data_IF_207972747795
#
_entry.id   IF_207972747795
#
_cell.length_a   1.000
_cell.length_b   1.000
_cell.length_c   1.000
_cell.angle_alpha   90.00
_cell.angle_beta   90.00
_cell.angle_gamma   90.00
#
_symmetry.space_group_name_H-M   'P 1'
#
loop_
_entity.id
_entity.type
_entity.pdbx_description
1 polymer ?
#
# COMPACT_ATOMS: atom_id res chain seq x y z
N UNK A 1 -44.03 32.01 59.10
CA UNK A 1 -43.41 31.99 60.35
C UNK A 1 -42.22 30.56 60.03
N UNK A 2 -41.27 30.56 59.72
CA UNK A 2 -40.06 29.64 59.49
C UNK A 2 -39.50 30.30 58.43
N UNK A 3 -38.43 31.22 57.83
CA UNK A 3 -37.47 31.57 57.20
C UNK A 3 -36.35 30.31 57.07
N UNK A 4 -36.18 29.46 56.68
CA UNK A 4 -34.95 28.83 56.56
C UNK A 4 -33.91 29.06 55.19
N UNK A 5 -32.90 30.15 55.71
CA UNK A 5 -31.43 30.33 54.98
C UNK A 5 -30.69 29.01 54.16
N UNK A 6 -30.79 29.00 52.89
CA UNK A 6 -29.48 27.96 52.78
C UNK A 6 -28.91 28.63 51.90
N UNK A 7 -27.14 28.23 52.89
CA UNK A 7 -26.17 28.87 52.38
C UNK A 7 -25.48 27.72 50.89
N UNK A 8 -25.10 28.73 50.33
CA UNK A 8 -24.73 28.44 49.60
C UNK A 8 -22.90 28.21 49.80
N UNK A 9 -22.77 26.96 49.79
CA UNK A 9 -20.85 26.53 50.17
C UNK A 9 -20.60 26.45 48.49
N UNK A 10 -19.89 27.74 48.34
CA UNK A 10 -18.76 27.77 46.67
C UNK A 10 -17.61 26.93 46.90
N UNK A 11 -17.46 25.58 46.33
CA UNK A 11 -16.54 25.00 46.57
C UNK A 11 -15.47 25.40 45.16
N UNK A 12 -14.34 25.88 45.71
CA UNK A 12 -13.47 26.74 45.17
C UNK A 12 -12.45 25.46 44.36
N UNK A 13 -12.64 24.64 42.99
CA UNK A 13 -12.00 23.51 42.34
C UNK A 13 -10.51 24.67 42.00
N UNK A 14 -9.35 24.25 42.92
CA UNK A 14 -8.38 24.86 41.77
C UNK A 14 -7.53 24.09 41.40
N UNK A 15 -8.38 24.25 40.00
CA UNK A 15 -7.21 22.93 39.23
C UNK A 15 -5.76 23.80 39.35
N UNK A 16 -5.37 22.59 39.70
CA UNK A 16 -3.42 22.84 39.09
C UNK A 16 -2.97 22.14 37.98
N UNK A 17 -2.43 23.26 36.96
CA UNK A 17 -2.23 22.95 35.60
C UNK A 17 -0.56 22.15 36.33
N UNK A 18 -0.42 21.12 35.99
CA UNK A 18 0.71 20.77 36.69
C UNK A 18 1.55 20.98 34.95
N UNK A 19 2.46 21.80 35.02
CA UNK A 19 3.30 22.41 33.63
C UNK A 19 3.98 20.85 34.01
N UNK A 20 3.58 19.84 32.64
CA UNK A 20 4.16 18.59 32.21
C UNK A 20 5.51 19.29 31.29
N UNK A 21 6.90 19.05 31.88
CA UNK A 21 7.81 19.17 30.94
C UNK A 21 7.86 18.67 29.50
N UNK A 22 7.74 19.51 28.39
CA UNK A 22 8.20 19.36 26.86
C UNK A 22 8.89 18.00 27.33
N UNK A 23 8.35 16.66 26.25
CA UNK A 23 9.13 15.72 26.27
C UNK A 23 9.71 16.03 25.03
N UNK A 24 11.22 16.01 25.22
CA UNK A 24 12.08 16.22 24.13
C UNK A 24 11.95 15.11 24.28
N UNK A 25 11.49 14.47 22.96
CA UNK A 25 12.38 13.34 22.26
C UNK A 25 13.48 13.14 22.07
N UNK A 26 14.16 11.80 22.80
CA UNK A 26 15.72 12.45 22.98
C UNK A 26 15.62 12.09 21.36
N UNK A 27 16.75 13.09 21.36
CA UNK A 27 17.80 13.02 20.19
C UNK A 27 18.52 11.71 19.96
N UNK A 28 17.76 10.56 19.11
CA UNK A 28 18.51 9.55 18.80
C UNK A 28 19.68 9.83 17.65
N UNK A 29 21.03 9.69 18.73
CA UNK A 29 22.34 10.15 18.19
C UNK A 29 22.75 9.45 17.33
N UNK A 30 22.35 10.19 15.75
CA UNK A 30 22.61 9.73 14.55
C UNK A 30 24.08 9.09 15.05
N UNK A 31 24.30 7.63 14.37
CA UNK A 31 25.24 6.73 13.73
C UNK A 31 26.40 7.63 13.21
N UNK A 32 27.46 7.83 13.46
CA UNK A 32 28.28 8.77 12.65
C UNK A 32 29.11 8.09 10.88
N UNK A 33 28.61 6.65 11.21
CA UNK A 33 28.07 6.43 9.47
C UNK A 33 27.22 6.58 8.76
N UNK A 34 26.27 7.67 9.43
CA UNK A 34 24.87 8.26 8.74
C UNK A 34 25.62 9.74 8.26
N UNK A 35 26.46 10.17 8.75
CA UNK A 35 26.99 11.83 8.58
C UNK A 35 28.05 11.62 7.31
N UNK A 36 28.73 10.49 7.45
CA UNK A 36 29.61 9.87 6.51
C UNK A 36 28.74 9.86 4.99
N UNK A 37 28.02 9.09 5.43
CA UNK A 37 27.31 8.17 3.87
C UNK A 37 26.41 9.40 3.31
N UNK A 38 25.68 10.43 4.25
CA UNK A 38 24.87 11.44 3.84
C UNK A 38 25.95 12.17 2.73
N UNK A 39 27.35 13.00 3.46
CA UNK A 39 28.12 13.44 2.63
C UNK A 39 28.86 13.21 1.60
N UNK A 40 29.08 11.83 1.27
CA UNK A 40 29.32 10.77 0.15
C UNK A 40 27.59 11.14 -0.76
N UNK A 41 26.95 10.44 -0.82
CA UNK A 41 25.70 10.99 -1.51
C UNK A 41 25.24 12.33 -1.91
N UNK A 42 25.77 13.41 -1.26
CA UNK A 42 25.65 14.55 -1.72
C UNK A 42 26.48 14.83 -2.76
N UNK A 43 27.82 14.04 -2.72
CA UNK A 43 28.73 14.10 -3.98
C UNK A 43 27.94 13.20 -5.30
N UNK A 44 27.86 12.36 -4.79
CA UNK A 44 26.75 11.24 -6.14
C UNK A 44 25.79 12.70 -6.58
N UNK A 45 24.94 13.05 -5.61
CA UNK A 45 23.96 14.31 -6.33
C UNK A 45 22.85 13.62 -6.64
N UNK A 46 22.37 12.82 -6.84
CA UNK A 46 21.14 12.23 -7.14
C UNK A 46 20.92 10.43 -6.78
N UNK A 47 19.71 10.04 -6.69
CA UNK A 47 19.30 9.16 -6.76
C UNK A 47 18.31 8.53 -8.09
N UNK A 48 18.69 7.50 -8.76
CA UNK A 48 17.77 6.78 -9.94
C UNK A 48 17.07 5.82 -9.44
N UNK A 49 15.58 5.65 -9.59
CA UNK A 49 14.65 4.98 -8.65
C UNK A 49 13.34 4.60 -10.11
N UNK A 50 13.66 3.40 -10.70
CA UNK A 50 12.46 2.90 -10.97
C UNK A 50 11.20 2.67 -10.47
N UNK A 51 10.34 2.91 -10.31
CA UNK A 51 8.85 3.54 -9.97
C UNK A 51 7.88 3.03 -10.65
N UNK A 52 6.52 2.63 -10.15
CA UNK A 52 5.28 2.33 -11.07
C UNK A 52 4.57 3.89 -11.27
N UNK A 53 3.77 3.90 -12.00
CA UNK A 53 2.54 5.16 -12.38
C UNK A 53 1.85 5.32 -11.67
N UNK A 54 2.61 5.94 -10.85
CA UNK A 54 2.01 6.80 -9.56
C UNK A 54 2.44 8.39 -9.39
N UNK A 55 1.54 9.81 -9.74
CA UNK A 55 1.51 10.75 -9.49
C UNK A 55 1.58 11.35 -8.45
N UNK A 56 1.20 10.85 -7.26
CA UNK A 56 1.00 10.93 -6.19
C UNK A 56 2.82 10.86 -5.24
N UNK A 57 3.61 9.60 -5.87
CA UNK A 57 5.07 9.15 -5.54
C UNK A 57 5.60 9.91 -5.50
N UNK A 58 6.08 10.29 -7.27
CA UNK A 58 6.24 11.57 -7.48
C UNK A 58 7.29 12.83 -7.48
N UNK A 59 5.64 13.53 -6.85
CA UNK A 59 5.03 15.04 -6.59
C UNK A 59 5.68 14.63 -4.50
N UNK A 60 5.75 13.72 -4.22
CA UNK A 60 6.44 13.72 -2.64
C UNK A 60 7.61 13.42 -2.21
N UNK A 61 8.20 12.22 -3.07
CA UNK A 61 9.64 12.28 -3.29
C UNK A 61 10.59 13.07 -3.88
N UNK A 62 10.24 13.78 -4.92
CA UNK A 62 11.35 14.68 -5.42
C UNK A 62 11.55 15.62 -4.64
N UNK A 63 10.98 16.16 -4.31
CA UNK A 63 10.86 17.61 -3.11
C UNK A 63 11.44 16.88 -2.14
N UNK A 64 10.88 16.17 -0.96
CA UNK A 64 11.35 15.40 0.08
C UNK A 64 13.22 14.96 -0.01
N UNK A 65 13.39 14.36 -0.98
CA UNK A 65 15.23 14.00 -0.98
C UNK A 65 15.56 15.43 -1.47
N UNK A 66 15.43 16.06 -1.96
CA UNK A 66 16.52 17.19 -2.34
C UNK A 66 16.14 18.13 -1.13
N UNK A 67 15.11 18.29 -0.27
CA UNK A 67 14.85 19.18 1.39
C UNK A 67 15.53 18.67 2.14
N UNK A 68 15.15 17.09 2.67
CA UNK A 68 16.00 16.31 3.47
C UNK A 68 17.46 16.42 3.43
N UNK A 69 17.52 15.88 2.13
CA UNK A 69 19.11 15.13 1.93
C UNK A 69 20.23 16.18 0.77
N UNK A 70 19.41 16.66 0.40
CA UNK A 70 20.32 17.40 -0.84
C UNK A 70 20.36 16.72 -2.15
N UNK A 71 19.54 15.69 -1.89
CA UNK A 71 19.52 14.84 -3.56
C UNK A 71 18.27 14.76 -4.32
N UNK A 72 18.89 14.94 -5.56
CA UNK A 72 18.38 14.44 -7.05
C UNK A 72 17.33 13.35 -7.01
N UNK A 73 16.19 13.50 -6.56
CA UNK A 73 15.35 12.07 -7.36
C UNK A 73 14.80 11.86 -8.76
N UNK A 74 15.63 11.17 -9.55
CA UNK A 74 15.10 10.82 -10.99
C UNK A 74 14.08 9.61 -11.00
N UNK A 75 12.87 9.96 -11.20
CA UNK A 75 12.32 8.84 -11.11
C UNK A 75 11.87 7.91 -12.40
N UNK A 76 12.36 7.12 -12.73
CA UNK A 76 11.71 6.52 -14.04
C UNK A 76 10.09 6.06 -14.24
N UNK A 77 8.59 6.29 -14.43
CA UNK A 77 7.91 5.75 -13.89
C UNK A 77 7.35 5.24 -15.41
N UNK A 78 7.39 3.43 -14.79
CA UNK A 78 6.64 2.39 -15.89
C UNK A 78 5.86 1.55 -15.13
N UNK A 79 5.40 0.77 -15.51
CA UNK A 79 4.23 -0.33 -15.15
C UNK A 79 6.01 -1.37 -14.94
N UNK A 80 5.49 -2.53 -13.58
CA UNK A 80 6.51 -2.92 -13.15
C UNK A 80 7.22 -3.97 -14.37
N UNK A 81 6.80 -4.83 -15.23
CA UNK A 81 7.50 -5.39 -16.18
C UNK A 81 8.15 -4.96 -17.25
N UNK A 82 7.83 -3.77 -17.14
CA UNK A 82 8.53 -2.97 -18.65
C UNK A 82 9.93 -2.25 -17.70
N UNK A 83 9.75 -1.60 -16.47
CA UNK A 83 10.66 -1.19 -15.71
C UNK A 83 12.02 -3.06 -15.47
N UNK A 84 11.48 -4.12 -15.26
CA UNK A 84 11.85 -5.53 -15.05
C UNK A 84 12.70 -5.81 -16.29
N UNK A 85 12.12 -5.21 -17.12
CA UNK A 85 12.83 -5.64 -19.12
C UNK A 85 14.06 -4.67 -19.12
N UNK A 86 13.90 -3.71 -18.74
CA UNK A 86 14.90 -2.46 -19.07
C UNK A 86 16.20 -2.40 -18.26
N UNK A 87 15.74 -3.00 -17.09
CA UNK A 87 16.71 -3.15 -15.86
C UNK A 87 17.78 -4.39 -16.38
N UNK A 88 16.69 -5.61 -17.08
CA UNK A 88 17.24 -6.91 -17.39
C UNK A 88 18.62 -6.63 -18.74
N UNK A 89 17.80 -5.48 -19.99
CA UNK A 89 18.54 -5.45 -20.65
C UNK A 89 19.58 -4.54 -20.60
N UNK A 90 19.51 -3.73 -19.71
CA UNK A 90 21.02 -3.24 -19.06
C UNK A 90 21.79 -3.90 -18.79
N UNK A 91 21.36 -4.61 -17.35
CA UNK A 91 22.62 -5.33 -17.13
C UNK A 91 23.17 -6.23 -18.38
N UNK A 92 22.55 -7.24 -19.33
CA UNK A 92 23.22 -7.47 -20.65
C UNK A 92 24.53 -6.97 -21.07
N UNK A 93 23.66 -6.05 -21.00
CA UNK A 93 24.53 -4.81 -22.27
C UNK A 93 25.92 -3.87 -21.06
N UNK A 94 25.92 -4.41 -19.82
CA UNK A 94 27.12 -4.26 -18.74
C UNK A 94 26.94 -2.78 -18.39
N UNK A 95 25.65 -2.22 -18.33
CA UNK A 95 25.25 -1.09 -17.80
C UNK A 95 24.34 -0.94 -16.50
N UNK A 96 24.50 -0.10 -15.48
CA UNK A 96 23.71 -0.17 -14.19
C UNK A 96 23.07 1.00 -14.11
N UNK A 97 22.09 1.64 -14.72
CA UNK A 97 21.25 3.10 -14.41
C UNK A 97 20.48 3.10 -13.59
N UNK A 98 19.71 2.44 -13.08
CA UNK A 98 19.23 2.37 -11.69
C UNK A 98 19.94 1.83 -10.55
N UNK A 99 19.45 2.82 -9.28
CA UNK A 99 19.57 2.19 -7.92
C UNK A 99 18.77 1.56 -7.05
N UNK A 100 17.29 1.38 -7.29
CA UNK A 100 16.37 0.80 -7.09
C UNK A 100 15.05 0.99 -7.54
N UNK A 101 14.70 -0.14 -7.02
CA UNK A 101 12.75 -0.42 -7.71
C UNK A 101 11.78 -0.38 -6.95
N UNK A 102 10.70 0.68 -7.01
CA UNK A 102 9.70 0.48 -5.69
C UNK A 102 8.87 -0.37 -7.25
N UNK A 103 7.98 -1.73 -6.80
CA UNK A 103 7.10 -2.14 -7.26
C UNK A 103 6.40 -3.21 -6.70
N UNK A 104 5.62 -3.94 -7.54
CA UNK A 104 4.89 -5.15 -6.89
C UNK A 104 5.50 -6.52 -7.15
N UNK A 105 5.20 -7.55 -6.32
CA UNK A 105 5.64 -9.08 -5.93
C UNK A 105 5.86 -9.74 -7.16
N UNK A 106 5.48 -9.74 -8.42
CA UNK A 106 5.53 -10.19 -9.41
C UNK A 106 6.69 -9.74 -9.91
N UNK A 107 7.12 -8.35 -10.08
CA UNK A 107 8.22 -7.43 -10.29
C UNK A 107 8.99 -7.87 -9.43
N UNK A 108 9.20 -7.68 -8.15
CA UNK A 108 10.70 -8.41 -7.21
C UNK A 108 10.84 -9.64 -6.89
N UNK A 109 9.95 -10.98 -7.46
CA UNK A 109 10.27 -11.95 -7.61
C UNK A 109 10.85 -12.55 -8.81
N UNK A 110 10.39 -11.83 -9.77
CA UNK A 110 11.40 -11.55 -11.14
C UNK A 110 12.77 -11.42 -11.26
N UNK A 111 13.34 -10.54 -10.30
CA UNK A 111 14.41 -9.55 -10.42
C UNK A 111 15.18 -10.53 -9.75
N UNK A 112 14.70 -10.95 -8.32
CA UNK A 112 15.03 -11.97 -7.27
C UNK A 112 15.84 -12.99 -8.26
N UNK A 113 14.56 -13.74 -8.99
CA UNK A 113 15.36 -15.22 -9.91
C UNK A 113 16.15 -14.86 -10.42
N UNK A 114 16.24 -13.93 -11.06
CA UNK A 114 17.47 -13.28 -12.19
C UNK A 114 18.65 -12.99 -11.26
N UNK A 115 18.53 -13.48 -9.88
CA UNK A 115 20.28 -12.80 -9.26
C UNK A 115 20.40 -11.12 -9.07
N UNK A 116 19.54 -10.01 -9.41
CA UNK A 116 19.97 -9.12 -9.88
C UNK A 116 20.21 -7.99 -8.75
N UNK A 117 19.65 -8.67 -6.90
CA UNK A 117 19.26 -7.86 -6.41
C UNK A 117 20.60 -7.91 -5.06
N UNK A 118 20.50 -7.04 -4.67
CA UNK A 118 21.34 -7.14 -3.08
C UNK A 118 20.81 -7.05 -1.96
N UNK A 119 21.44 -7.28 -0.58
CA UNK A 119 20.67 -7.44 -0.18
C UNK A 119 20.29 -6.39 0.89
N UNK A 120 19.33 -6.62 1.58
CA UNK A 120 18.65 -4.67 2.12
C UNK A 120 19.55 -4.72 2.97
N UNK A 121 19.71 -5.68 4.48
CA UNK A 121 20.39 -4.91 5.26
C UNK A 121 21.74 -4.42 5.33
N UNK A 122 22.43 -4.66 4.40
CA UNK A 122 23.52 -4.17 4.26
C UNK A 122 23.74 -2.11 4.01
N UNK A 123 22.23 -1.68 3.78
CA UNK A 123 22.11 -0.61 3.18
C UNK A 123 21.69 -0.10 4.87
N UNK A 124 20.87 -0.84 5.38
CA UNK A 124 20.57 -0.11 6.58
C UNK A 124 21.47 0.44 7.64
N UNK A 125 21.63 1.41 8.00
CA UNK A 125 22.77 2.43 8.85
C UNK A 125 22.05 2.87 10.16
N UNK A 126 20.45 3.60 9.68
CA UNK A 126 19.67 4.15 10.80
C UNK A 126 19.25 3.42 11.78
N UNK A 127 19.41 3.50 13.24
CA UNK A 127 18.96 2.16 14.53
C UNK A 127 17.29 2.21 14.54
N UNK A 128 16.74 2.97 13.84
CA UNK A 128 15.32 3.66 14.38
C UNK A 128 14.93 2.59 13.27
N UNK A 129 15.86 2.66 11.43
CA UNK A 129 15.40 1.24 10.56
C UNK A 129 15.34 0.38 10.84
N UNK A 130 16.61 0.21 11.76
CA UNK A 130 16.78 -1.50 12.44
C UNK A 130 16.44 -2.33 13.22
N UNK A 131 15.28 -1.55 14.03
CA UNK A 131 14.23 -1.55 14.84
C UNK A 131 12.97 -2.04 14.41
N UNK A 132 12.44 -3.41 14.62
CA UNK A 132 11.19 -3.79 13.90
C UNK A 132 10.46 -2.85 14.35
N UNK A 133 10.49 -2.89 16.29
CA UNK A 133 9.37 -1.88 16.90
C UNK A 133 8.90 -0.81 16.03
N UNK A 134 9.62 -0.19 15.26
CA UNK A 134 9.93 1.48 14.75
C UNK A 134 8.44 1.29 13.29
N UNK A 135 8.36 -0.19 13.25
CA UNK A 135 7.72 -0.51 11.88
C UNK A 135 6.05 -0.74 12.50
N UNK A 136 5.44 -0.69 11.79
CA UNK A 136 3.86 -1.07 11.67
C UNK A 136 3.97 -2.74 11.43
N UNK A 137 3.57 -3.50 12.37
CA UNK A 137 3.74 -5.31 12.12
C UNK A 137 5.63 -5.48 11.98
N UNK A 138 6.38 -5.08 12.20
CA UNK A 138 7.54 -5.20 12.37
C UNK A 138 8.20 -5.58 10.86
N UNK A 139 9.21 -5.69 10.58
CA UNK A 139 10.21 -5.98 9.25
C UNK A 139 9.06 -6.77 8.28
N UNK A 140 8.45 -6.52 7.76
CA UNK A 140 7.56 -7.19 6.65
C UNK A 140 8.13 -7.57 5.36
N UNK A 141 9.10 -8.99 5.33
CA UNK A 141 9.58 -9.45 4.08
C UNK A 141 9.07 -10.38 2.83
N UNK A 142 9.04 -10.29 1.77
CA UNK A 142 8.04 -11.23 1.17
C UNK A 142 8.37 -12.59 0.76
N UNK A 143 9.92 -12.11 0.46
CA UNK A 143 11.46 -13.39 -0.16
C UNK A 143 11.17 -14.16 1.28
N UNK A 144 11.27 -15.43 1.03
CA UNK A 144 11.22 -16.75 2.20
C UNK A 144 13.12 -16.13 2.85
N UNK A 145 13.99 -15.93 1.95
CA UNK A 145 14.83 -15.62 3.05
C UNK A 145 14.95 -14.60 3.66
N UNK A 146 14.20 -13.03 3.24
CA UNK A 146 13.70 -12.39 4.15
C UNK A 146 15.14 -11.61 4.16
N UNK A 147 15.95 -11.11 2.97
CA UNK A 147 16.78 -10.63 2.43
C UNK A 147 16.86 -9.58 1.33
N UNK A 148 15.50 -9.53 0.52
CA UNK A 148 15.81 -9.07 -0.88
C UNK A 148 14.44 -8.50 -1.32
N UNK A 149 13.13 -8.81 -0.60
CA UNK A 149 12.21 -8.30 -1.27
C UNK A 149 11.52 -7.40 0.00
N UNK A 150 11.57 -6.06 0.91
CA UNK A 150 11.23 -5.46 2.00
C UNK A 150 9.70 -4.75 1.45
N UNK A 151 9.10 -5.20 1.94
CA UNK A 151 8.11 -4.38 2.53
C UNK A 151 7.45 -3.04 3.18
N UNK A 152 7.94 -2.08 2.83
CA UNK A 152 7.60 -0.92 3.46
C UNK A 152 6.34 -0.53 3.35
N UNK A 153 5.28 -0.41 2.58
CA UNK A 153 3.76 -0.01 2.28
C UNK A 153 2.84 -1.37 2.86
N UNK A 154 2.06 -1.66 3.54
CA UNK A 154 1.06 -2.22 3.43
C UNK A 154 -0.49 -2.16 4.10
N UNK A 155 -0.89 -2.39 3.42
CA UNK A 155 -2.79 -1.78 3.84
C UNK A 155 -3.83 -2.99 3.41
N UNK A 156 -4.36 -2.65 4.34
CA UNK A 156 -5.72 -3.75 3.92
C UNK A 156 -6.53 -3.06 3.17
N UNK A 157 -6.48 -4.49 1.99
CA UNK A 157 -7.50 -3.90 0.62
C UNK A 157 -9.03 -3.73 0.85
N UNK A 158 -9.16 -2.51 -0.08
CA UNK A 158 -10.65 -2.19 -0.39
C UNK A 158 -11.31 -2.98 -1.33
N UNK A 159 -11.31 -3.97 -1.63
CA UNK A 159 -11.51 -4.91 -2.93
C UNK A 159 -12.89 -5.24 -3.33
N UNK A 160 -14.07 -4.85 -2.45
CA UNK A 160 -15.13 -5.03 -2.38
C UNK A 160 -16.02 -3.96 -2.37
N UNK A 161 -16.89 -3.39 -3.13
CA UNK A 161 -17.48 -2.50 -3.32
C UNK A 161 -19.46 -2.15 -3.83
N UNK A 162 -20.10 -1.59 -3.54
CA UNK A 162 -21.71 -1.78 -3.79
C UNK A 162 -21.81 -0.39 -4.11
N UNK A 163 -22.74 -0.05 -4.81
CA UNK A 163 -23.95 0.73 -4.96
C UNK A 163 -25.07 0.61 -3.96
N UNK A 164 -24.81 1.91 -3.03
CA UNK A 164 -25.79 1.66 -1.81
C UNK A 164 -27.07 1.86 -2.70
N UNK A 165 -27.87 2.10 -3.66
CA UNK A 165 -28.78 2.24 -4.04
C UNK A 165 -30.05 0.95 -4.27
N UNK A 166 -28.67 -0.29 -4.21
CA UNK A 166 -28.99 -1.48 -5.07
C UNK A 166 -28.38 -2.57 -3.91
N UNK A 167 -27.47 -2.39 -3.39
CA UNK A 167 -27.17 -3.16 -1.94
C UNK A 167 -26.60 -2.39 -1.23
N UNK A 168 -27.06 -2.36 0.34
CA UNK A 168 -26.73 -1.52 1.22
C UNK A 168 -25.35 -2.11 1.98
N UNK A 169 -24.22 -1.17 2.55
CA UNK A 169 -23.50 -1.74 2.80
C UNK A 169 -23.88 -2.45 4.24
N UNK A 170 -24.87 -2.37 5.08
CA UNK A 170 -25.08 -3.13 6.29
C UNK A 170 -26.16 -4.03 5.75
N UNK A 171 -26.15 -4.64 4.32
CA UNK A 171 -26.21 -6.06 4.53
C UNK A 171 -25.31 -7.28 4.05
N UNK A 172 -24.29 -6.69 4.05
CA UNK A 172 -22.93 -7.14 3.97
C UNK A 172 -21.95 -7.44 5.55
N UNK A 173 -22.11 -8.99 5.64
CA UNK A 173 -21.18 -9.14 6.94
C UNK A 173 -19.96 -10.53 6.32
N UNK A 174 -20.58 -11.06 5.47
CA UNK A 174 -19.65 -11.93 5.20
C UNK A 174 -19.34 -12.37 3.55
N UNK A 175 -18.60 -13.44 3.17
CA UNK A 175 -18.49 -13.76 1.60
C UNK A 175 -19.83 -14.41 1.23
N UNK A 176 -20.40 -15.10 2.06
CA UNK A 176 -21.56 -16.39 1.84
C UNK A 176 -22.50 -14.97 1.27
N UNK A 177 -22.80 -14.04 2.08
CA UNK A 177 -23.76 -12.97 1.87
C UNK A 177 -23.59 -12.82 -0.42
N UNK A 178 -22.70 -12.89 -1.06
CA UNK A 178 -22.66 -12.69 -1.97
C UNK A 178 -23.13 -13.67 -2.77
N UNK A 179 -23.18 -14.91 -2.32
CA UNK A 179 -24.53 -15.70 -2.74
C UNK A 179 -25.95 -15.79 -2.60
N UNK A 180 -26.57 -14.45 -2.34
CA UNK A 180 -27.91 -14.21 -1.82
C UNK A 180 -28.32 -13.97 -3.99
N UNK A 181 -29.09 -15.00 -3.91
CA UNK A 181 -30.24 -14.99 -5.29
C UNK A 181 -30.54 -13.52 -5.81
N UNK A 182 -30.55 -12.83 -5.14
CA UNK A 182 -30.95 -11.40 -5.02
C UNK A 182 -29.86 -10.51 -6.16
N UNK A 183 -29.23 -11.10 -5.96
CA UNK A 183 -27.24 -10.81 -6.52
C UNK A 183 -26.97 -11.32 -7.90
N UNK A 184 -27.87 -12.29 -8.39
CA UNK A 184 -27.65 -13.18 -9.68
C UNK A 184 -27.67 -12.38 -10.67
N UNK A 185 -26.64 -12.36 -11.36
CA UNK A 185 -26.31 -11.33 -12.20
C UNK A 185 -26.10 -9.85 -11.98
N UNK A 186 -25.56 -9.84 -10.96
CA UNK A 186 -25.07 -8.14 -10.55
C UNK A 186 -24.50 -7.75 -9.56
N UNK A 187 -23.67 -9.09 -9.81
CA UNK A 187 -22.04 -8.60 -9.44
C UNK A 187 -20.89 -9.23 -10.12
N UNK A 188 -20.06 -8.18 -10.22
CA UNK A 188 -19.05 -7.96 -11.23
C UNK A 188 -17.79 -7.91 -10.23
N UNK A 189 -17.20 -8.38 -11.35
CA UNK A 189 -15.51 -8.87 -11.03
C UNK A 189 -14.34 -8.65 -12.20
N UNK A 190 -12.95 -8.20 -11.72
CA UNK A 190 -12.49 -8.21 -12.29
C UNK A 190 -11.93 -9.42 -12.71
N UNK A 191 -10.94 -9.57 -14.19
CA UNK A 191 -11.12 -11.06 -14.74
C UNK A 191 -9.59 -11.48 -14.15
N UNK A 192 -10.03 -12.48 -12.86
CA UNK A 192 -9.24 -13.87 -11.85
C UNK A 192 -8.14 -14.16 -12.69
N UNK A 193 -8.33 -13.75 -14.31
CA UNK A 193 -7.01 -15.06 -14.80
C UNK A 193 -6.01 -14.06 -15.34
N UNK A 194 -6.14 -12.62 -15.05
CA UNK A 194 -5.05 -11.90 -14.95
C UNK A 194 -4.09 -11.31 -14.09
N UNK A 195 -2.82 -11.34 -13.47
CA UNK A 195 -2.47 -10.74 -12.63
C UNK A 195 -2.77 -9.56 -12.61
N UNK A 196 -3.29 -9.21 -10.91
CA UNK A 196 -3.80 -7.83 -10.22
C UNK A 196 -4.82 -8.17 -9.46
N UNK A 197 -5.28 -6.98 -9.29
CA UNK A 197 -6.52 -7.08 -7.74
C UNK A 197 -7.94 -8.11 -7.72
N UNK A 198 -8.05 -8.68 -9.41
CA UNK A 198 -9.11 -9.69 -9.58
C UNK A 198 -8.50 -10.75 -9.21
N UNK A 199 -7.51 -11.08 -9.70
CA UNK A 199 -6.70 -12.72 -9.02
C UNK A 199 -6.20 -12.84 -7.29
N UNK A 200 -6.02 -11.22 -6.72
CA UNK A 200 -5.91 -11.73 -5.70
C UNK A 200 -6.69 -11.98 -4.92
N UNK A 201 -7.62 -11.08 -4.92
CA UNK A 201 -9.23 -11.49 -4.60
C UNK A 201 -9.69 -12.52 -4.31
N UNK A 202 -9.40 -13.12 -6.02
CA UNK A 202 -10.03 -14.73 -6.05
C UNK A 202 -9.60 -15.79 -5.29
N UNK A 203 -7.83 -15.47 -5.14
CA UNK A 203 -6.97 -15.96 -4.37
C UNK A 203 -7.50 -16.31 -3.11
N UNK A 204 -7.61 -15.17 -2.13
CA UNK A 204 -8.02 -14.80 -1.06
C UNK A 204 -9.37 -15.40 -0.79
N UNK A 205 -10.36 -15.28 -1.43
CA UNK A 205 -11.56 -16.27 -1.64
C UNK A 205 -11.66 -17.86 -1.42
N UNK A 206 -10.44 -18.15 -2.62
CA UNK A 206 -10.40 -19.77 -2.32
C UNK A 206 -9.31 -19.74 -1.26
N UNK A 207 -8.58 -19.58 -1.02
CA UNK A 207 -8.55 -19.78 0.72
C UNK A 207 -9.07 -20.13 2.10
N UNK A 208 -10.26 -18.66 1.46
CA UNK A 208 -10.65 -18.60 2.89
C UNK A 208 -12.09 -19.78 3.03
N UNK A 209 -12.71 -20.09 1.47
CA UNK A 209 -14.02 -20.29 1.58
C UNK A 209 -13.68 -21.65 0.85
N UNK A 210 -12.85 -21.40 0.25
CA UNK A 210 -12.48 -22.81 -1.19
C UNK A 210 -12.98 -22.80 -2.15
N UNK A 211 -12.81 -24.39 -3.16
CA UNK A 211 -13.14 -24.35 -4.55
C UNK A 211 -14.69 -23.76 -4.39
N UNK A 212 -15.47 -24.95 -3.50
CA UNK A 212 -16.84 -25.65 -3.66
C UNK A 212 -17.63 -23.69 -3.87
N UNK A 213 -17.19 -22.88 -2.52
CA UNK A 213 -17.61 -21.53 -2.40
C UNK A 213 -17.84 -21.13 -4.10
N UNK A 214 -16.62 -21.04 -4.27
CA UNK A 214 -15.77 -20.13 -5.95
C UNK A 214 -17.04 -20.41 -6.95
N UNK A 215 -17.30 -22.10 -6.91
CA UNK A 215 -18.12 -22.74 -8.16
C UNK A 215 -19.71 -22.30 -7.77
N UNK A 216 -19.88 -21.99 -6.46
CA UNK A 216 -21.04 -21.41 -6.12
C UNK A 216 -21.38 -19.76 -6.42
N UNK A 217 -20.19 -18.87 -5.98
CA UNK A 217 -20.22 -17.67 -6.78
C UNK A 217 -20.20 -17.46 -8.06
N UNK A 218 -19.26 -18.07 -9.40
CA UNK A 218 -19.68 -18.34 -10.59
C UNK A 218 -20.28 -18.68 -11.11
N UNK A 219 -21.39 -19.15 -10.16
CA UNK A 219 -23.00 -19.87 -10.40
C UNK A 219 -23.86 -18.47 -10.05
N UNK A 220 -23.14 -17.23 -9.63
CA UNK A 220 -24.25 -16.07 -9.64
C UNK A 220 -24.58 -15.40 -11.15
N UNK A 221 -23.64 -16.05 -12.27
CA UNK A 221 -23.56 -15.35 -13.27
C UNK A 221 -22.90 -13.93 -13.25
N UNK A 222 -21.59 -14.08 -13.28
CA UNK A 222 -20.52 -12.81 -12.72
C UNK A 222 -20.50 -11.93 -13.98
N UNK A 223 -20.18 -10.53 -14.05
CA UNK A 223 -19.99 -9.68 -14.99
C UNK A 223 -18.38 -9.72 -14.57
N UNK A 224 -17.90 -10.39 -16.14
CA UNK A 224 -16.00 -10.75 -15.57
C UNK A 224 -15.86 -9.53 -16.76
N UNK A 225 -14.96 -8.54 -16.16
CA UNK A 225 -14.10 -7.78 -17.30
C UNK A 225 -13.00 -7.46 -17.00
N UNK A 226 -11.78 -7.32 -17.55
CA UNK A 226 -10.69 -6.76 -17.60
C UNK A 226 -10.32 -5.00 -17.70
N UNK A 227 -11.52 -4.69 -17.93
CA UNK A 227 -11.20 -3.20 -18.04
C UNK A 227 -12.04 -2.82 -16.62
N UNK A 228 -11.21 -2.31 -15.58
CA UNK A 228 -11.90 -1.86 -14.62
C UNK A 228 -12.48 -0.20 -14.58
N UNK A 229 -12.22 0.51 -15.37
CA UNK A 229 -13.16 1.25 -15.69
C UNK A 229 -14.49 1.25 -15.91
N UNK A 230 -14.96 0.03 -16.85
CA UNK A 230 -15.92 -0.24 -17.38
C UNK A 230 -16.78 -0.71 -15.83
N UNK A 231 -15.78 -1.67 -15.46
CA UNK A 231 -16.55 -1.87 -13.85
C UNK A 231 -16.76 -1.45 -12.87
N UNK A 232 -16.25 -0.24 -12.93
CA UNK A 232 -16.53 0.85 -11.88
C UNK A 232 -17.78 1.92 -12.38
N UNK A 233 -18.03 1.92 -13.67
CA UNK A 233 -18.96 2.69 -14.50
C UNK A 233 -20.21 2.15 -14.10
N UNK A 234 -19.87 0.68 -14.07
CA UNK A 234 -21.53 -0.03 -14.19
C UNK A 234 -22.02 -0.40 -12.73
N UNK A 235 -20.99 -0.50 -11.71
CA UNK A 235 -21.53 -0.03 -10.39
C UNK A 235 -22.32 1.38 -10.03
N UNK A 236 -21.38 2.47 -10.56
CA UNK A 236 -21.70 3.87 -10.10
C UNK A 236 -23.44 3.98 -10.95
N UNK A 237 -23.66 3.18 -12.22
CA UNK A 237 -24.88 2.90 -13.09
C UNK A 237 -25.71 2.25 -12.59
N UNK A 238 -25.55 1.09 -11.17
CA UNK A 238 -26.89 0.18 -10.76
C UNK A 238 -27.00 -0.94 -11.51
N UNK A 239 -25.85 -1.04 -12.68
CA UNK A 239 -26.51 -2.04 -13.59
C UNK A 239 -25.74 -3.11 -12.81
N UNK A 240 -24.44 -3.22 -12.13
CA UNK A 240 -24.23 -4.49 -10.86
C UNK A 240 -24.29 -3.87 -9.42
N UNK A 241 -24.57 -4.42 -8.46
CA UNK A 241 -25.16 -3.98 -7.54
C UNK A 241 -23.42 -4.00 -6.25
N UNK A 242 -22.56 -5.45 -6.50
CA UNK A 242 -21.59 -5.36 -6.21
C UNK A 242 -20.47 -5.30 -6.94
N UNK A 243 -19.18 -4.85 -6.44
CA UNK A 243 -17.75 -5.76 -7.29
C UNK A 243 -16.72 -6.29 -6.40
N UNK A 244 -15.85 -6.76 -7.15
CA UNK A 244 -14.93 -7.64 -6.55
C UNK A 244 -13.46 -7.60 -7.38
N UNK A 245 -12.68 -7.28 -6.58
CA UNK A 245 -10.89 -7.21 -7.49
C UNK A 245 -10.79 -5.81 -8.03
N UNK A 246 -11.28 -4.78 -7.42
CA UNK A 246 -11.06 -3.45 -7.82
C UNK A 246 -11.08 -2.63 -6.69
N UNK A 247 -9.68 -1.59 -6.84
CA UNK A 247 -9.64 -0.47 -5.72
C UNK A 247 -9.97 0.96 -5.18
N UNK A 248 -9.39 1.12 -4.34
CA UNK A 248 -10.02 2.75 -4.26
C UNK A 248 -9.65 3.27 -5.20
N UNK A 249 -8.51 4.03 -6.23
CA UNK A 249 -8.20 4.51 -7.09
C UNK A 249 -9.05 4.66 -8.11
N UNK A 250 -9.91 3.55 -8.37
CA UNK A 250 -10.74 3.09 -9.81
C UNK A 250 -12.36 4.46 -9.19
N UNK A 251 -12.11 3.94 -8.25
CA UNK A 251 -13.66 4.86 -7.43
C UNK A 251 -13.12 6.38 -7.47
N UNK A 252 -12.19 6.55 -7.05
CA UNK A 252 -11.66 7.96 -6.98
C UNK A 252 -12.68 9.05 -7.49
N UNK A 253 -12.75 8.75 -9.09
CA UNK A 253 -13.25 10.29 -9.67
C UNK A 253 -15.06 9.78 -9.56
N UNK A 254 -15.53 8.86 -9.37
CA UNK A 254 -16.80 8.80 -8.99
C UNK A 254 -17.25 9.00 -7.61
N UNK A 255 -16.11 9.03 -6.56
CA UNK A 255 -16.25 9.52 -5.02
C UNK A 255 -16.54 10.70 -5.36
N UNK A 256 -15.51 11.23 -6.01
CA UNK A 256 -15.58 13.09 -5.86
C UNK A 256 -16.46 13.83 -7.02
N UNK A 257 -17.32 12.63 -7.57
CA UNK A 257 -18.64 13.47 -8.13
C UNK A 257 -20.27 12.93 -7.50
N UNK A 258 -19.47 12.26 -6.48
CA UNK A 258 -20.36 12.51 -5.49
C UNK A 258 -21.84 11.09 -6.39
N UNK A 259 -21.07 9.98 -7.25
CA UNK A 259 -21.90 8.95 -7.43
C UNK A 259 -22.20 8.00 -6.34
N UNK A 260 -23.17 7.00 -6.89
CA UNK A 260 -23.62 6.06 -5.62
C UNK A 260 -22.22 4.92 -5.83
N UNK A 261 -20.98 5.03 -5.13
CA UNK A 261 -20.37 3.93 -4.86
C UNK A 261 -19.88 3.94 -3.89
N UNK A 262 -19.59 3.08 -2.85
CA UNK A 262 -19.25 3.18 -1.62
C UNK A 262 -18.99 1.46 -0.92
N UNK A 263 -17.37 1.28 -0.29
CA UNK A 263 -16.84 -0.25 -0.10
C UNK A 263 -17.81 -0.31 0.64
N UNK A 264 -17.53 -2.31 0.75
CA UNK A 264 -18.56 -2.67 1.69
C UNK A 264 -17.41 -3.02 2.90
N UNK A 265 -18.01 -2.86 3.92
CA UNK A 265 -17.23 -3.72 5.14
C UNK A 265 -16.18 -4.63 5.05
N UNK A 266 -15.21 -4.55 5.71
CA UNK A 266 -14.48 -5.96 5.92
C UNK A 266 -15.37 -7.16 6.12
N UNK A 267 -15.43 -8.16 5.52
CA UNK A 267 -16.71 -9.38 5.96
C UNK A 267 -15.76 -10.01 7.37
N UNK A 268 -16.48 -11.23 8.46
CA UNK A 268 -16.09 -11.48 9.10
C UNK A 268 -14.50 -12.30 8.91
N UNK A 269 -15.11 -13.06 7.60
CA UNK A 269 -13.75 -13.93 7.19
C UNK A 269 -12.23 -12.97 7.04
N UNK A 270 -12.41 -11.99 7.29
CA UNK A 270 -11.24 -11.06 6.43
C UNK A 270 -10.82 -10.41 5.38
N UNK A 271 -9.96 -9.59 5.31
CA UNK A 271 -9.74 -9.63 4.19
C UNK A 271 -8.12 -9.63 4.08
N UNK A 272 -6.97 -9.85 3.01
CA UNK A 272 -6.10 -9.58 3.01
C UNK A 272 -4.92 -8.26 3.12
N UNK A 273 -3.92 -7.77 3.59
CA UNK A 273 -3.16 -6.90 3.48
C UNK A 273 -2.76 -7.42 2.58
N UNK A 274 -2.28 -5.97 1.15
CA UNK A 274 -1.13 -6.09 0.16
C UNK A 274 -0.48 -4.99 0.35
N UNK A 275 0.86 -5.37 -0.11
CA UNK A 275 1.85 -4.43 -0.25
C UNK A 275 1.80 -3.67 -1.56
N UNK A 276 1.05 -3.93 -1.99
CA UNK A 276 0.80 -3.58 -3.71
C UNK A 276 1.82 -3.21 -4.47
N UNK A 277 2.57 -1.87 -4.73
CA UNK A 277 3.61 -1.23 -5.28
C UNK A 277 4.11 -1.03 -4.03
N UNK A 278 4.43 -1.50 -2.90
CA UNK A 278 4.65 -1.14 -1.77
C UNK A 278 6.33 -1.72 -1.93
N UNK A 279 6.98 -2.57 -2.35
CA UNK A 279 7.87 -3.74 -2.47
C UNK A 279 8.75 -2.75 -2.67
N UNK A 280 10.29 -2.54 -2.16
CA UNK A 280 11.40 -1.86 -2.32
C UNK A 280 12.58 -2.97 -2.56
N UNK A 281 13.26 -2.89 -3.54
CA UNK A 281 14.29 -3.81 -3.80
C UNK A 281 15.60 -2.78 -3.99
N UNK A 282 16.61 -3.63 -3.69
CA UNK A 282 17.96 -2.66 -4.19
C UNK A 282 18.54 -3.41 -5.52
N UNK A 283 19.26 -2.93 -6.15
CA UNK A 283 19.78 -3.37 -7.41
C UNK A 283 21.02 -3.59 -7.40
N UNK A 284 21.65 -4.89 -7.80
CA UNK A 284 23.63 -4.52 -8.09
C UNK A 284 23.88 -3.82 -8.76
N UNK A 285 25.15 -3.56 -8.53
CA UNK A 285 25.71 -2.21 -8.73
C UNK A 285 25.66 -1.21 -9.23
N UNK A 286 24.80 -0.91 -8.26
CA UNK A 286 23.68 0.62 -8.62
C UNK A 286 24.82 1.73 -8.56
N UNK A 287 24.68 2.72 -9.48
CA UNK A 287 25.72 3.91 -9.67
C UNK A 287 25.77 4.69 -8.48
N UNK A 288 24.70 4.85 -7.71
CA UNK A 288 24.86 5.97 -6.30
C UNK A 288 24.70 5.06 -5.25
N UNK A 289 25.65 4.20 -4.82
CA UNK A 289 25.74 3.59 -3.33
C UNK A 289 24.98 4.48 -2.39
N UNK A 290 25.98 5.34 -2.01
CA UNK A 290 25.49 5.98 -0.84
C UNK A 290 24.33 6.95 -0.93
N UNK A 291 23.81 7.35 -1.42
CA UNK A 291 22.49 7.94 -2.01
C UNK A 291 21.17 6.50 -2.48
N UNK A 292 21.82 5.39 -2.14
CA UNK A 292 20.84 4.09 -2.11
C UNK A 292 20.87 4.06 -0.78
N UNK A 293 21.50 4.36 0.08
CA UNK A 293 21.79 4.17 1.38
C UNK A 293 21.18 4.84 2.57
N UNK A 294 21.19 6.29 1.99
CA UNK A 294 20.63 7.45 2.63
C UNK A 294 18.98 7.53 2.07
N UNK A 295 18.65 6.49 1.18
CA UNK A 295 16.96 6.83 0.37
C UNK A 295 16.28 5.39 1.39
#
# INVERSE_FOLDING_TARGET
MFHRSVEFIAALFVVTLALQPPIFAAETRRPAEWDKTLEEAKKEGKIVLAIPPATELRTALEPLLKQKFGLEAELVSAPGPKNASRITAEKKAGVSYFDAIICGTGTAAGLTHDGMLEPMESFWILTEVKDPKQWWGGHIWVDNAKRYIYNFVAYQTVSLWSNPNEYKPAEFDSFDDLLNPKLRGRIGISDPRTPGSGSSMWSHMNYIKGEEYLKKFVGQKLFVTRDLRLLAENLAKGKIAVTSGIGYSEFQPFIKANLPVTPLPVPKEGLYASGCYGHLVILKNQPHPNATRVF
#
